data_IF_022598800880
#
_entry.id   IF_022598800880
#
_cell.length_a   1.000
_cell.length_b   1.000
_cell.length_c   1.000
_cell.angle_alpha   90.00
_cell.angle_beta   90.00
_cell.angle_gamma   90.00
#
_symmetry.space_group_name_H-M   'P 1'
#
loop_
_entity.id
_entity.type
_entity.pdbx_description
1 polymer ?
#
# COMPACT_ATOMS: atom_id res chain seq x y z
N UNK A 1 -2.26 22.10 -31.68
CA UNK A 1 -1.37 20.46 -32.01
C UNK A 1 -0.70 20.38 -30.82
N UNK A 2 -1.16 20.13 -29.84
CA UNK A 2 -0.39 20.01 -28.18
C UNK A 2 0.84 19.05 -28.42
N UNK A 3 2.01 19.20 -27.38
CA UNK A 3 3.19 18.49 -27.65
C UNK A 3 3.00 17.27 -26.94
N UNK A 4 3.93 16.09 -27.56
CA UNK A 4 3.77 14.48 -27.28
C UNK A 4 4.05 14.77 -25.54
N UNK A 5 4.54 15.65 -24.92
CA UNK A 5 4.69 15.28 -23.32
C UNK A 5 3.02 16.12 -23.17
N UNK A 6 2.38 16.65 -23.56
CA UNK A 6 1.08 17.30 -22.44
C UNK A 6 0.34 16.35 -22.69
N UNK A 7 0.12 15.43 -24.15
CA UNK A 7 -0.48 14.04 -23.85
C UNK A 7 -0.59 13.19 -23.27
N UNK A 8 1.01 12.94 -22.72
CA UNK A 8 1.06 12.20 -21.71
C UNK A 8 0.77 12.38 -20.55
N UNK A 9 0.76 13.94 -20.05
CA UNK A 9 0.63 14.24 -18.87
C UNK A 9 -1.29 14.03 -18.58
N UNK A 10 -1.75 14.25 -19.87
CA UNK A 10 -3.40 14.48 -19.56
C UNK A 10 -3.98 12.87 -19.60
N UNK A 11 -3.18 11.57 -20.10
CA UNK A 11 -3.53 10.39 -19.90
C UNK A 11 -3.77 9.94 -18.56
N UNK A 12 -3.04 10.65 -17.87
CA UNK A 12 -2.94 10.18 -16.30
C UNK A 12 -4.06 10.31 -15.06
N UNK A 13 -4.45 11.81 -15.59
CA UNK A 13 -5.57 12.05 -14.55
C UNK A 13 -6.71 11.45 -15.02
N UNK A 14 -7.13 10.64 -15.61
CA UNK A 14 -8.57 10.32 -15.75
C UNK A 14 -9.50 9.42 -14.78
N UNK A 15 -9.98 10.31 -13.47
CA UNK A 15 -10.61 9.44 -12.55
C UNK A 15 -11.31 8.50 -13.27
N UNK A 16 -11.83 7.05 -13.21
CA UNK A 16 -12.62 6.07 -13.84
C UNK A 16 -14.16 5.97 -13.25
N UNK A 17 -14.72 7.07 -13.50
CA UNK A 17 -16.07 7.08 -12.58
C UNK A 17 -17.06 5.73 -12.28
N UNK A 18 -16.57 4.68 -13.22
CA UNK A 18 -17.13 3.34 -13.68
C UNK A 18 -16.42 2.70 -12.41
N UNK A 19 -15.07 2.72 -11.77
CA UNK A 19 -14.30 1.50 -10.97
C UNK A 19 -14.50 2.08 -9.53
N UNK A 20 -15.53 1.17 -9.12
CA UNK A 20 -15.78 1.91 -8.13
C UNK A 20 -14.74 1.41 -6.71
N UNK A 21 -13.91 0.23 -6.80
CA UNK A 21 -13.17 -0.28 -5.79
C UNK A 21 -12.00 0.52 -5.79
N UNK A 22 -10.91 1.15 -7.00
CA UNK A 22 -10.04 1.11 -6.33
C UNK A 22 -9.63 2.28 -7.14
N UNK A 23 -8.68 3.57 -7.38
CA UNK A 23 -7.86 4.65 -8.34
C UNK A 23 -7.11 4.22 -9.54
N UNK A 24 -7.08 2.91 -9.55
CA UNK A 24 -6.21 2.36 -11.00
C UNK A 24 -6.65 2.85 -12.55
N UNK A 25 -5.87 2.81 -13.08
CA UNK A 25 -6.21 3.15 -14.40
C UNK A 25 -6.65 1.66 -15.03
N UNK A 26 -7.10 1.80 -16.23
CA UNK A 26 -6.79 0.26 -17.15
C UNK A 26 -5.65 -0.09 -17.12
N UNK A 27 -4.42 0.74 -17.85
CA UNK A 27 -3.22 0.12 -17.81
C UNK A 27 -2.47 -0.44 -16.35
N UNK A 28 -3.01 0.17 -15.64
CA UNK A 28 -2.51 -0.37 -14.11
C UNK A 28 -3.13 -1.27 -13.48
N UNK A 29 -4.44 -1.19 -13.40
CA UNK A 29 -5.41 -2.99 -13.44
C UNK A 29 -5.04 -4.12 -14.15
N UNK A 30 -4.69 -3.74 -15.17
CA UNK A 30 -3.90 -5.47 -16.20
C UNK A 30 -2.72 -5.60 -15.42
N UNK A 31 -1.89 -5.14 -14.60
CA UNK A 31 -0.55 -5.42 -13.96
C UNK A 31 -0.84 -6.41 -13.16
N UNK A 32 -2.58 -5.51 -12.80
CA UNK A 32 -2.69 -6.57 -11.03
C UNK A 32 -3.38 -8.35 -11.30
N UNK A 33 -4.05 -8.37 -12.73
CA UNK A 33 -4.17 -9.53 -13.71
C UNK A 33 -2.78 -10.81 -13.79
N UNK A 34 -1.72 -10.63 -13.33
CA UNK A 34 -0.60 -11.36 -13.41
C UNK A 34 -0.94 -11.96 -12.16
N UNK A 35 -0.60 -13.40 -12.64
CA UNK A 35 -0.17 -14.72 -11.34
C UNK A 35 0.94 -14.52 -10.82
N UNK A 36 1.67 -13.79 -11.02
CA UNK A 36 2.87 -13.56 -10.42
C UNK A 36 3.68 -12.02 -10.36
N UNK A 37 4.42 -11.93 -9.02
CA UNK A 37 4.55 -10.56 -8.86
C UNK A 37 6.04 -10.79 -8.56
N UNK A 38 7.48 -9.76 -8.84
CA UNK A 38 8.66 -9.50 -7.94
C UNK A 38 8.55 -8.48 -7.20
N UNK A 39 8.66 -8.99 -5.78
CA UNK A 39 8.50 -7.90 -4.68
C UNK A 39 9.89 -7.58 -4.54
N UNK A 40 10.99 -6.06 -4.80
CA UNK A 40 12.18 -6.10 -4.36
C UNK A 40 11.82 -4.83 -3.25
N UNK A 41 11.74 -5.41 -1.67
CA UNK A 41 11.39 -4.36 -0.77
C UNK A 41 13.13 -4.21 -0.15
N UNK A 42 12.97 -2.53 0.10
CA UNK A 42 14.28 -1.81 0.49
C UNK A 42 14.80 -2.72 2.02
N UNK A 43 16.10 -2.74 1.64
CA UNK A 43 16.42 -3.59 3.00
C UNK A 43 16.28 -3.15 4.24
N UNK A 44 15.39 -3.81 4.94
CA UNK A 44 15.22 -3.49 6.72
C UNK A 44 16.04 -3.31 7.32
N UNK A 45 16.71 -1.97 7.76
CA UNK A 45 17.99 -1.70 9.13
C UNK A 45 17.79 -2.46 10.32
N UNK A 46 18.56 -2.74 10.59
CA UNK A 46 18.74 -3.57 12.03
C UNK A 46 17.99 -2.99 13.37
N UNK A 47 17.53 -2.28 13.22
CA UNK A 47 16.27 -2.09 14.35
C UNK A 47 14.72 -2.81 14.07
N UNK A 48 14.53 -2.72 12.23
CA UNK A 48 13.20 -3.68 12.08
C UNK A 48 13.54 -5.07 11.87
N UNK A 49 14.49 -5.90 11.51
CA UNK A 49 15.10 -7.36 11.75
C UNK A 49 14.37 -8.41 12.49
N UNK A 50 14.35 -7.63 14.15
CA UNK A 50 13.64 -8.50 15.61
C UNK A 50 12.49 -9.21 14.84
N UNK A 51 11.79 -9.37 13.65
CA UNK A 51 10.72 -9.89 13.43
C UNK A 51 10.65 -10.86 11.73
N UNK A 52 10.61 -12.33 12.01
CA UNK A 52 10.86 -13.31 11.14
C UNK A 52 9.92 -13.14 9.91
N UNK A 53 8.85 -12.94 10.18
CA UNK A 53 7.54 -13.16 9.10
C UNK A 53 6.89 -11.57 8.96
N UNK A 54 7.53 -10.43 8.89
CA UNK A 54 6.38 -9.27 8.22
C UNK A 54 6.47 -9.54 6.64
N UNK A 55 5.43 -9.53 5.71
CA UNK A 55 5.44 -9.13 4.59
C UNK A 55 5.61 -7.81 4.18
N UNK A 56 6.45 -7.87 2.87
CA UNK A 56 7.37 -6.76 2.27
C UNK A 56 5.93 -5.72 2.42
N UNK A 57 6.65 -4.49 2.61
CA UNK A 57 5.38 -2.95 2.14
C UNK A 57 5.04 -2.64 1.14
N UNK A 58 5.97 -3.60 -0.10
CA UNK A 58 5.73 -3.13 -1.48
C UNK A 58 4.27 -3.93 -1.50
N UNK A 59 4.46 -5.36 -1.25
CA UNK A 59 3.39 -6.22 -1.71
C UNK A 59 2.26 -5.55 -1.22
N UNK A 60 2.54 -5.01 0.39
CA UNK A 60 0.89 -4.70 1.08
C UNK A 60 0.26 -3.49 -0.06
N UNK A 61 1.25 -2.90 -0.05
CA UNK A 61 0.63 -1.52 -1.29
C UNK A 61 0.07 -1.62 -2.21
N UNK A 62 0.73 -2.57 -2.19
CA UNK A 62 -0.19 -2.98 -3.89
C UNK A 62 -1.51 -3.45 -3.94
N UNK A 63 -2.21 -4.16 -2.23
CA UNK A 63 -3.23 -5.04 -2.09
C UNK A 63 -4.22 -3.80 -1.80
N UNK A 64 -3.43 -3.16 -0.91
CA UNK A 64 -4.32 -1.66 -0.23
C UNK A 64 -4.95 -0.91 -1.35
N UNK A 65 -4.10 -0.79 -2.44
CA UNK A 65 -3.82 0.47 -3.67
C UNK A 65 -5.51 -0.32 -4.37
N UNK A 66 -4.68 -2.16 -4.50
CA UNK A 66 -6.48 -2.69 -5.26
C UNK A 66 -7.20 -2.89 -4.78
N UNK A 67 -7.56 -2.90 -3.04
CA UNK A 67 -8.66 -3.28 -2.60
C UNK A 67 -9.31 -2.30 -2.00
N UNK A 68 -8.87 -0.85 -1.84
CA UNK A 68 -9.69 0.40 -1.89
C UNK A 68 -8.92 1.44 -2.60
N UNK A 69 -9.67 2.40 -2.11
CA UNK A 69 -9.67 3.87 -2.53
C UNK A 69 -8.70 4.85 -1.95
N UNK A 70 -8.32 6.08 -2.01
CA UNK A 70 -7.48 7.27 -0.86
C UNK A 70 -8.41 7.54 -0.11
N UNK A 71 -8.15 8.08 0.64
CA UNK A 71 -8.73 8.03 2.15
C UNK A 71 -9.90 7.28 2.94
N UNK A 72 -9.78 6.10 2.41
CA UNK A 72 -10.31 4.86 3.36
C UNK A 72 -9.57 4.48 4.08
N UNK A 73 -10.89 3.63 5.12
CA UNK A 73 -10.13 2.87 5.77
C UNK A 73 -9.39 1.40 6.03
N UNK A 74 -8.10 1.00 6.36
CA UNK A 74 -8.11 -0.37 5.95
C UNK A 74 -7.56 -0.58 7.66
N UNK A 75 -8.23 -2.21 7.84
CA UNK A 75 -8.57 -2.69 9.09
C UNK A 75 -7.52 -3.75 9.37
N UNK A 76 -6.68 -4.15 10.03
CA UNK A 76 -6.20 -5.35 10.09
C UNK A 76 -5.70 -5.56 11.69
N UNK A 77 -6.69 -6.99 11.94
CA UNK A 77 -6.67 -7.59 13.37
C UNK A 77 -5.43 -8.06 13.65
N UNK A 78 -4.72 -8.19 12.78
CA UNK A 78 -3.16 -8.78 12.87
C UNK A 78 -2.18 -8.03 12.68
N UNK A 79 -2.02 -7.05 12.93
CA UNK A 79 -1.17 -6.04 12.43
C UNK A 79 0.43 -6.27 12.87
N UNK A 80 0.57 -7.13 13.36
CA UNK A 80 2.05 -7.78 13.91
C UNK A 80 3.05 -6.37 13.80
N UNK A 81 3.97 -6.34 13.38
CA UNK A 81 5.19 -4.59 13.48
C UNK A 81 4.24 -3.87 12.55
N UNK A 82 3.30 -4.02 12.08
CA UNK A 82 2.95 -2.85 11.01
C UNK A 82 2.87 -2.55 9.68
N UNK A 83 3.27 -3.49 9.01
CA UNK A 83 3.57 -2.97 7.48
C UNK A 83 1.89 -2.80 7.15
N UNK A 84 0.51 -3.18 7.40
CA UNK A 84 -0.41 -2.50 7.11
C UNK A 84 -0.37 -1.44 7.37
N UNK A 85 -0.13 -0.55 8.36
CA UNK A 85 -0.31 0.51 8.80
C UNK A 85 0.62 1.89 8.15
N UNK A 86 1.92 1.27 7.58
CA UNK A 86 2.97 1.99 6.91
C UNK A 86 2.22 1.90 5.52
N UNK A 87 1.90 0.91 4.76
CA UNK A 87 1.20 0.52 3.47
C UNK A 87 -0.17 1.74 3.26
N UNK A 88 -0.96 1.82 4.33
CA UNK A 88 -2.28 2.33 4.50
C UNK A 88 -2.00 4.28 4.57
N UNK A 89 -0.62 4.40 5.14
CA UNK A 89 -0.29 5.55 4.92
C UNK A 89 0.08 6.37 3.96
N UNK A 90 1.24 5.23 3.53
CA UNK A 90 2.50 5.78 2.31
C UNK A 90 1.36 5.39 0.87
N UNK A 91 0.07 4.91 0.69
CA UNK A 91 -0.97 5.30 -0.11
C UNK A 91 -2.07 6.14 0.02
N UNK A 92 -1.94 7.10 1.06
CA UNK A 92 -2.68 8.32 1.18
C UNK A 92 -4.51 7.59 1.64
N UNK A 93 -4.55 6.44 2.50
CA UNK A 93 -5.47 5.44 3.26
C UNK A 93 -5.13 5.76 5.03
N UNK A 94 -6.28 5.88 5.86
CA UNK A 94 -6.47 5.04 7.27
C UNK A 94 -6.14 4.09 7.47
N UNK A 95 -5.23 4.12 8.43
CA UNK A 95 -5.27 2.55 9.21
C UNK A 95 -5.77 2.09 10.42
N UNK A 96 -6.04 0.90 10.65
CA UNK A 96 -6.43 0.54 12.09
C UNK A 96 -5.95 -0.86 12.18
N UNK A 97 -5.02 -0.93 13.29
CA UNK A 97 -4.55 -1.94 13.46
C UNK A 97 -4.86 -2.69 15.27
N UNK A 98 -4.53 -3.73 14.87
CA UNK A 98 -5.37 -5.25 16.39
C UNK A 98 -3.69 -6.03 16.77
N UNK A 99 -2.86 -5.93 17.72
CA UNK A 99 -2.16 -6.67 17.86
C UNK A 99 -2.26 -7.08 19.34
N UNK A 100 -2.07 -8.26 19.85
CA UNK A 100 -2.29 -8.63 21.08
C UNK A 100 -0.60 -8.98 21.95
N UNK A 101 0.30 -9.32 21.34
CA UNK A 101 1.75 -9.09 22.22
C UNK A 101 2.30 -7.69 21.97
N UNK A 102 2.19 -7.16 23.23
CA UNK A 102 2.76 -6.12 23.51
C UNK A 102 4.13 -5.06 22.70
N UNK A 103 4.84 -6.13 22.62
CA UNK A 103 6.06 -5.90 21.68
C UNK A 103 6.15 -5.66 20.37
N UNK A 104 5.26 -6.44 19.61
CA UNK A 104 4.67 -6.18 18.31
C UNK A 104 3.92 -4.40 17.97
N UNK A 105 3.02 -4.48 19.02
CA UNK A 105 2.20 -3.36 19.22
C UNK A 105 3.01 -2.08 19.35
N UNK A 106 3.97 -2.24 20.24
CA UNK A 106 4.92 -1.12 20.30
C UNK A 106 5.47 -0.74 18.99
N UNK A 107 6.10 -1.54 18.28
CA UNK A 107 6.70 -1.59 16.81
C UNK A 107 5.89 -1.09 15.87
N UNK A 108 4.45 -1.53 15.79
CA UNK A 108 3.85 -0.99 15.02
C UNK A 108 3.20 0.32 15.48
N UNK A 109 2.87 0.70 16.39
CA UNK A 109 2.52 1.98 16.91
C UNK A 109 4.07 3.12 16.83
N UNK A 110 5.26 2.97 16.78
CA UNK A 110 6.60 3.42 15.86
C UNK A 110 6.43 3.66 14.82
N UNK A 111 5.78 2.64 13.83
CA UNK A 111 6.18 2.36 12.26
C UNK A 111 4.84 3.63 11.66
N UNK A 112 3.68 3.52 12.81
CA UNK A 112 2.55 3.57 11.93
C UNK A 112 2.01 5.32 12.24
N UNK A 113 3.12 5.71 12.79
CA UNK A 113 3.01 7.70 13.36
C UNK A 113 3.74 7.74 12.04
N UNK A 114 3.38 8.44 11.04
CA UNK A 114 3.76 9.67 10.52
C UNK A 114 3.89 11.19 10.76
#
# INVERSE_FOLDING_TARGET
>A
MLEPQEVREETTRQEFPRNKLNDLSGRDWIKFTKSWFVHRPEPRGDRKIRHPASFPESLVKDFVSFFTRKGELVVDPFVGTGSTLVAALETGRSGIGFEIVEKYAEISRERGNG
#
